data_IF_136226993834
#
_entry.id   IF_136226993834
#
_cell.length_a   1.000
_cell.length_b   1.000
_cell.length_c   1.000
_cell.angle_alpha   90.00
_cell.angle_beta   90.00
_cell.angle_gamma   90.00
#
_symmetry.space_group_name_H-M   'P 1'
#
loop_
_entity.id
_entity.type
_entity.pdbx_description
1 polymer ?
#
# COMPACT_ATOMS: atom_id res chain seq x y z
N UNK A 1 -0.12 8.67 -16.14
CA UNK A 1 -1.11 8.85 -15.30
C UNK A 1 -0.44 9.79 -14.38
N UNK A 2 0.25 9.71 -12.86
CA UNK A 2 1.29 11.04 -12.71
C UNK A 2 1.25 12.28 -12.95
N UNK A 3 1.82 11.90 -14.02
CA UNK A 3 2.51 13.57 -14.65
C UNK A 3 1.00 14.06 -15.74
N UNK A 4 -0.14 13.62 -15.31
CA UNK A 4 -1.17 13.91 -15.71
C UNK A 4 -1.80 15.28 -14.30
N UNK A 5 -0.88 15.49 -13.53
CA UNK A 5 -1.23 15.97 -12.51
C UNK A 5 -0.43 15.91 -11.24
N UNK A 6 1.18 15.71 -11.67
CA UNK A 6 2.24 16.40 -11.16
C UNK A 6 3.22 16.28 -12.31
N UNK A 7 4.51 17.04 -11.66
CA UNK A 7 5.62 17.29 -12.05
C UNK A 7 6.85 16.30 -11.32
N UNK A 8 7.63 16.01 -12.26
CA UNK A 8 9.33 14.94 -11.55
C UNK A 8 10.22 15.08 -12.47
N UNK A 9 11.15 15.30 -11.80
CA UNK A 9 12.54 14.94 -12.53
C UNK A 9 13.17 14.01 -11.69
N UNK A 10 14.08 13.19 -12.27
CA UNK A 10 15.00 12.38 -11.64
C UNK A 10 16.97 12.07 -11.81
N UNK A 11 17.27 11.86 -10.94
CA UNK A 11 18.89 12.08 -11.52
C UNK A 11 19.50 10.61 -11.11
N UNK A 12 20.37 10.54 -11.38
CA UNK A 12 21.32 9.56 -11.55
C UNK A 12 23.14 9.85 -10.90
N UNK A 13 23.65 9.33 -9.70
CA UNK A 13 24.68 9.70 -9.45
C UNK A 13 25.77 8.60 -9.91
N UNK A 14 27.09 9.44 -10.52
CA UNK A 14 28.20 8.41 -10.66
C UNK A 14 29.40 8.68 -10.17
N UNK A 15 30.04 8.01 -9.73
CA UNK A 15 31.38 7.60 -9.23
C UNK A 15 32.27 6.66 -9.88
N UNK A 16 33.77 7.88 -10.79
CA UNK A 16 34.38 7.07 -11.82
C UNK A 16 33.68 6.30 -12.95
N UNK A 17 32.55 6.59 -13.60
CA UNK A 17 31.91 6.40 -14.71
C UNK A 17 30.95 5.14 -14.32
N UNK A 18 30.63 4.69 -12.71
CA UNK A 18 29.69 3.54 -12.31
C UNK A 18 28.61 4.66 -11.62
N UNK A 19 27.35 4.09 -12.27
CA UNK A 19 26.14 4.44 -11.86
C UNK A 19 26.41 4.09 -9.95
N UNK A 20 26.30 5.16 -9.13
CA UNK A 20 26.37 4.70 -7.86
C UNK A 20 25.06 4.95 -6.39
N UNK A 21 23.93 6.00 -7.24
CA UNK A 21 22.37 5.89 -7.00
C UNK A 21 21.29 6.61 -7.47
N UNK A 22 20.64 7.07 -6.96
CA UNK A 22 19.25 7.44 -7.89
C UNK A 22 18.76 8.20 -7.18
N UNK A 23 17.84 9.12 -7.14
CA UNK A 23 16.66 9.83 -6.65
C UNK A 23 16.19 10.80 -7.60
N UNK A 24 14.06 10.76 -7.44
CA UNK A 24 13.26 11.60 -7.95
C UNK A 24 12.96 12.93 -6.94
N UNK A 25 12.74 13.96 -7.38
CA UNK A 25 11.93 14.68 -6.89
C UNK A 25 10.57 14.81 -7.73
N UNK A 26 9.26 15.06 -6.78
CA UNK A 26 7.86 15.04 -7.50
C UNK A 26 6.92 16.36 -6.70
N UNK A 27 6.29 17.06 -7.61
CA UNK A 27 5.09 17.62 -7.03
C UNK A 27 3.85 16.74 -7.44
N UNK A 28 3.31 16.29 -6.23
CA UNK A 28 1.76 15.61 -6.37
C UNK A 28 0.61 17.62 -6.09
N UNK A 29 -0.19 17.51 -7.68
CA UNK A 29 -0.82 18.91 -7.33
C UNK A 29 -2.43 18.21 -7.09
N UNK A 30 -2.47 16.82 -6.57
CA UNK A 30 -3.85 16.86 -6.02
C UNK A 30 -3.27 17.02 -4.74
N UNK A 31 -2.14 16.43 -4.02
CA UNK A 31 -1.98 17.09 -2.67
C UNK A 31 -1.98 18.26 -2.63
N UNK A 32 -1.36 19.38 -2.99
CA UNK A 32 -1.91 20.57 -2.98
C UNK A 32 -3.52 21.05 -2.99
N UNK A 33 -4.19 20.73 -3.37
CA UNK A 33 -5.24 20.77 -3.54
C UNK A 33 -6.02 19.90 -2.31
N UNK A 34 -5.87 18.90 -2.22
CA UNK A 34 -6.22 18.27 -0.71
C UNK A 34 -6.00 19.08 0.32
N UNK A 35 -4.82 19.37 0.66
CA UNK A 35 -3.83 20.03 1.60
C UNK A 35 -3.74 21.34 1.63
N UNK A 36 -4.64 22.15 1.39
CA UNK A 36 -4.40 23.57 0.74
C UNK A 36 -3.56 24.37 2.16
N UNK A 37 -3.42 24.00 3.43
CA UNK A 37 -3.24 24.67 4.62
C UNK A 37 -1.59 24.08 4.89
N UNK A 38 -1.37 23.29 4.24
CA UNK A 38 0.04 22.10 4.61
C UNK A 38 0.83 23.08 3.81
N UNK A 39 2.43 23.39 4.19
CA UNK A 39 3.40 23.42 3.64
C UNK A 39 3.72 23.12 2.03
N UNK A 40 4.04 24.12 1.48
CA UNK A 40 4.26 23.65 -0.45
C UNK A 40 5.03 22.90 -0.30
N UNK A 41 4.57 21.20 -0.41
CA UNK A 41 5.65 20.53 0.01
C UNK A 41 6.31 19.41 -1.58
N UNK A 42 7.26 19.33 -1.14
CA UNK A 42 7.67 18.17 -3.04
C UNK A 42 8.14 17.10 -2.42
N UNK A 43 7.97 15.78 -2.82
CA UNK A 43 8.40 14.70 -2.61
C UNK A 43 9.24 14.21 -3.31
N UNK A 44 10.11 13.28 -2.25
CA UNK A 44 11.13 12.19 -3.23
C UNK A 44 11.00 10.83 -3.11
N UNK A 45 11.10 10.20 -4.28
CA UNK A 45 11.22 9.09 -4.51
C UNK A 45 12.39 8.30 -5.26
N UNK A 46 12.16 6.86 -5.65
CA UNK A 46 12.66 6.17 -6.13
C UNK A 46 14.69 6.02 -5.56
N UNK A 47 14.69 6.09 -4.56
CA UNK A 47 15.63 6.85 -4.03
C UNK A 47 16.61 5.00 -3.86
N UNK A 48 17.90 5.39 -4.33
CA UNK A 48 19.06 4.05 -3.71
C UNK A 48 20.20 4.82 -3.82
N UNK A 49 21.12 4.13 -3.05
CA UNK A 49 22.38 4.39 -2.72
C UNK A 49 23.04 3.45 -2.36
N UNK A 50 24.57 3.19 -3.04
CA UNK A 50 25.41 3.04 -2.33
C UNK A 50 25.63 3.56 -0.86
N UNK A 51 26.72 2.38 0.13
CA UNK A 51 26.60 2.60 1.26
C UNK A 51 27.75 3.84 1.47
N UNK A 52 27.48 5.19 1.16
CA UNK A 52 27.95 6.40 1.10
C UNK A 52 27.39 7.77 1.30
N UNK A 53 27.63 8.48 2.18
CA UNK A 53 27.02 9.39 2.53
C UNK A 53 27.42 10.13 1.79
N UNK A 54 28.11 10.99 1.17
CA UNK A 54 28.47 11.60 0.62
C UNK A 54 27.95 11.78 -0.86
N UNK A 55 27.64 10.37 -1.61
CA UNK A 55 26.69 10.16 -2.30
C UNK A 55 25.05 10.68 -1.96
N UNK A 56 24.93 9.97 -0.97
CA UNK A 56 23.20 10.24 -0.73
C UNK A 56 23.29 12.08 -0.41
N UNK A 57 24.28 12.70 0.27
CA UNK A 57 23.66 13.90 0.43
C UNK A 57 24.29 15.04 -1.43
N UNK A 58 24.49 14.12 -1.73
CA UNK A 58 24.60 14.75 -3.91
C UNK A 58 23.22 14.40 -4.29
N UNK A 59 22.92 13.35 -3.74
CA UNK A 59 21.32 13.19 -4.27
C UNK A 59 20.02 14.13 -3.73
N UNK A 60 20.70 13.90 -2.37
CA UNK A 60 19.46 14.82 -1.94
C UNK A 60 19.51 16.25 -2.03
N UNK A 61 20.51 17.08 -2.43
CA UNK A 61 21.10 18.42 -2.83
C UNK A 61 20.30 18.56 -3.73
N UNK A 62 20.31 17.67 -5.20
CA UNK A 62 19.73 18.31 -6.32
C UNK A 62 18.35 18.10 -6.48
N UNK A 63 17.69 16.98 -5.79
CA UNK A 63 16.68 17.44 -5.42
C UNK A 63 15.92 18.24 -4.61
N UNK A 64 16.66 18.63 -3.50
CA UNK A 64 16.40 20.01 -2.73
C UNK A 64 16.01 21.11 -3.60
N UNK A 65 17.45 21.15 -4.67
CA UNK A 65 17.65 22.92 -5.05
C UNK A 65 16.47 22.58 -5.99
N UNK A 66 15.86 21.39 -7.21
CA UNK A 66 14.85 21.46 -8.00
C UNK A 66 13.62 21.81 -7.23
N UNK A 67 13.17 21.16 -6.24
CA UNK A 67 12.00 21.51 -5.37
C UNK A 67 12.11 23.20 -4.37
N UNK A 68 13.03 23.89 -4.09
CA UNK A 68 13.35 25.22 -3.99
C UNK A 68 12.79 25.88 -5.52
N UNK A 69 13.82 25.63 -6.35
CA UNK A 69 13.54 26.53 -8.09
C UNK A 69 12.11 26.31 -8.18
N UNK A 70 11.02 25.47 -7.97
CA UNK A 70 9.46 24.96 -7.73
C UNK A 70 8.96 25.37 -6.67
N UNK A 71 9.70 26.57 -5.92
CA UNK A 71 8.83 27.25 -4.58
C UNK A 71 8.14 26.24 -3.25
N UNK A 72 9.11 25.11 -3.42
CA UNK A 72 8.69 24.25 -1.91
C UNK A 72 9.40 24.61 -1.37
N UNK A 73 8.91 24.32 -0.24
CA UNK A 73 9.24 24.83 1.39
C UNK A 73 10.00 23.20 1.84
N UNK A 74 9.51 22.16 1.96
CA UNK A 74 9.79 20.84 2.42
C UNK A 74 9.80 20.02 1.21
N UNK A 75 10.93 18.74 1.58
CA UNK A 75 10.85 17.81 1.00
C UNK A 75 10.54 16.35 1.92
N UNK A 76 9.45 15.53 1.08
CA UNK A 76 9.34 14.55 2.14
C UNK A 76 9.14 13.44 1.27
N UNK A 77 9.75 11.98 1.50
CA UNK A 77 9.22 10.76 1.55
C UNK A 77 10.16 9.75 1.90
N UNK A 78 10.13 8.45 1.04
CA UNK A 78 9.76 8.03 -0.24
C UNK A 78 8.88 7.65 -0.62
N UNK A 79 8.44 8.30 -1.80
CA UNK A 79 7.40 8.02 -2.54
C UNK A 79 7.12 7.70 -3.72
N UNK A 80 6.77 6.50 -4.42
CA UNK A 80 7.12 6.31 -5.91
C UNK A 80 6.08 6.64 -6.14
N UNK A 81 5.87 8.10 -6.63
CA UNK A 81 5.15 8.99 -7.41
C UNK A 81 3.94 9.80 -6.44
N UNK A 82 3.31 9.06 -6.02
CA UNK A 82 2.47 9.94 -4.78
C UNK A 82 2.29 8.83 -3.83
N UNK A 83 1.25 9.39 -2.94
CA UNK A 83 1.24 8.11 -1.95
C UNK A 83 0.12 6.89 -2.11
N UNK A 84 -0.25 6.28 -3.66
CA UNK A 84 -1.17 5.27 -3.76
C UNK A 84 0.38 4.34 -4.02
N UNK A 85 1.36 4.86 -4.47
CA UNK A 85 2.28 4.15 -5.16
C UNK A 85 3.19 3.51 -3.25
N UNK A 86 4.44 2.89 -3.80
CA UNK A 86 5.60 2.20 -2.93
C UNK A 86 5.69 3.26 -1.88
N UNK A 87 6.08 3.32 -0.83
CA UNK A 87 6.63 4.32 0.04
C UNK A 87 7.40 3.91 1.62
N UNK A 88 8.20 4.53 1.95
CA UNK A 88 8.73 4.31 3.29
C UNK A 88 10.23 3.80 2.99
N UNK A 89 11.03 3.84 3.57
CA UNK A 89 12.39 2.81 3.58
C UNK A 89 11.75 2.10 5.20
N UNK A 90 12.66 0.51 4.61
CA UNK A 90 12.31 -0.27 5.63
C UNK A 90 13.13 -0.09 6.70
N UNK A 91 12.58 -0.41 7.87
CA UNK A 91 13.75 0.06 8.92
C UNK A 91 13.90 -1.75 9.84
N UNK A 92 12.58 -2.09 9.85
CA UNK A 92 12.80 -3.52 10.65
C UNK A 92 12.06 -4.80 9.55
N UNK A 93 12.39 -5.69 9.94
CA UNK A 93 11.71 -7.22 9.04
C UNK A 93 12.79 -6.82 7.71
N UNK A 94 13.84 -7.44 7.93
CA UNK A 94 14.80 -7.58 6.27
C UNK A 94 14.88 -9.13 6.20
N UNK A 95 14.70 -9.75 7.03
CA UNK A 95 14.71 -11.02 6.64
C UNK A 95 14.01 -11.73 6.32
N UNK A 96 12.49 -11.12 6.17
CA UNK A 96 11.58 -11.44 5.12
C UNK A 96 11.17 -10.67 4.02
N UNK A 97 11.03 -11.40 2.88
CA UNK A 97 11.04 -11.48 1.49
C UNK A 97 9.65 -9.69 1.83
N UNK A 98 10.27 -8.73 0.63
CA UNK A 98 8.44 -7.71 0.45
C UNK A 98 7.76 -8.51 -0.20
N UNK A 99 6.61 -7.97 -0.18
CA UNK A 99 5.26 -8.49 -0.37
C UNK A 99 5.09 -7.29 -1.82
N UNK A 100 4.08 -7.78 -2.75
CA UNK A 100 4.06 -7.09 -3.79
C UNK A 100 3.27 -5.97 -3.58
N UNK A 101 4.07 -4.77 -3.87
CA UNK A 101 3.85 -3.06 -3.93
C UNK A 101 3.96 -2.46 -2.80
N UNK A 102 5.16 -3.27 -1.84
CA UNK A 102 5.93 -2.86 -0.67
C UNK A 102 7.93 -2.85 -0.64
N UNK A 103 8.05 -1.84 -0.31
CA UNK A 103 9.92 -1.54 -0.88
C UNK A 103 10.80 -2.44 0.29
N UNK A 104 11.17 -2.72 -0.54
CA UNK A 104 12.79 -3.39 0.31
C UNK A 104 14.03 -2.45 0.18
N UNK A 105 14.34 -2.53 1.09
CA UNK A 105 15.95 -1.50 0.79
C UNK A 105 16.94 -2.04 1.60
N UNK A 106 18.15 -1.98 1.40
CA UNK A 106 19.83 -2.35 2.16
C UNK A 106 19.51 -1.39 3.77
N UNK A 107 20.08 -2.35 4.63
CA UNK A 107 19.80 -1.54 6.12
C UNK A 107 20.31 -0.56 6.20
N UNK A 108 21.75 -0.04 5.60
CA UNK A 108 21.95 1.33 5.56
C UNK A 108 21.46 2.47 5.19
N UNK A 109 20.23 2.46 4.45
CA UNK A 109 19.94 3.30 4.09
C UNK A 109 18.76 4.24 4.76
N UNK A 110 18.39 3.88 5.90
CA UNK A 110 17.83 4.66 7.13
C UNK A 110 18.59 5.81 7.46
N UNK A 111 20.12 5.06 7.78
CA UNK A 111 21.05 5.83 8.24
C UNK A 111 21.80 7.22 6.83
N UNK A 112 21.73 6.30 5.81
CA UNK A 112 22.18 7.66 4.72
C UNK A 112 21.10 8.78 4.72
N UNK A 113 20.03 8.41 4.78
CA UNK A 113 18.36 9.16 4.91
C UNK A 113 18.90 10.71 5.92
N UNK A 114 18.95 9.59 7.19
CA UNK A 114 19.43 10.61 8.25
C UNK A 114 20.03 11.62 8.54
N UNK A 115 21.72 11.10 7.72
CA UNK A 115 22.98 10.99 8.19
C UNK A 115 22.90 12.33 6.86
N UNK A 116 21.88 12.47 5.66
CA UNK A 116 21.30 13.75 5.04
C UNK A 116 20.61 14.77 5.54
N UNK A 117 20.22 14.59 6.70
CA UNK A 117 19.42 16.09 7.40
C UNK A 117 18.43 15.82 7.82
N UNK A 118 17.47 14.35 7.06
CA UNK A 118 16.28 14.00 7.38
C UNK A 118 15.72 13.52 8.36
N UNK A 119 14.63 13.82 8.70
CA UNK A 119 14.10 13.47 9.97
C UNK A 119 12.24 12.83 9.89
N UNK A 120 12.70 11.69 10.57
CA UNK A 120 11.26 10.77 10.54
C UNK A 120 10.00 11.74 10.67
N UNK A 121 8.58 11.90 9.91
CA UNK A 121 7.70 12.15 9.67
C UNK A 121 6.61 10.58 10.24
N UNK A 122 6.81 9.56 9.82
CA UNK A 122 5.66 8.89 10.33
C UNK A 122 6.45 7.24 10.16
N UNK A 123 5.98 6.50 10.87
CA UNK A 123 6.42 4.72 10.80
C UNK A 123 4.92 4.19 10.13
N UNK A 124 5.16 3.21 9.16
CA UNK A 124 4.04 2.46 8.40
C UNK A 124 4.34 1.31 8.67
N UNK A 125 3.41 -0.09 9.74
CA UNK A 125 3.61 -0.94 9.79
C UNK A 125 3.33 -1.75 9.10
N UNK A 126 3.83 -2.98 8.77
CA UNK A 126 3.36 -4.59 8.50
C UNK A 126 3.31 -5.34 9.09
N UNK A 127 1.33 -5.89 9.13
CA UNK A 127 1.31 -6.99 10.00
C UNK A 127 1.71 -8.54 9.08
N UNK A 128 2.05 -9.04 9.88
CA UNK A 128 1.59 -10.91 9.34
C UNK A 128 0.72 -11.62 10.12
N UNK A 129 -0.18 -12.06 9.01
CA UNK A 129 -1.26 -13.13 9.75
C UNK A 129 -1.29 -14.32 9.58
N UNK A 130 -1.41 -14.94 10.31
CA UNK A 130 -0.98 -17.05 9.71
C UNK A 130 -2.28 -17.36 9.60
N UNK A 131 -2.54 -18.13 8.33
CA UNK A 131 -3.85 -18.11 8.07
C UNK A 131 -4.09 -19.57 8.85
N UNK A 132 -5.77 -19.50 9.59
CA UNK A 132 -5.85 -20.26 10.55
C UNK A 132 -5.94 -20.05 12.22
N UNK A 133 -5.00 -19.21 12.23
CA UNK A 133 -5.24 -18.68 13.52
C UNK A 133 -5.98 -17.87 14.25
N UNK A 134 -6.52 -18.21 15.19
CA UNK A 134 -7.68 -17.49 16.14
C UNK A 134 -7.78 -15.99 16.00
N UNK A 135 -9.16 -15.89 15.25
CA UNK A 135 -9.79 -14.07 15.95
C UNK A 135 -9.85 -14.76 17.16
N UNK A 136 -9.63 -13.27 17.85
CA UNK A 136 -10.40 -12.69 19.18
C UNK A 136 -11.72 -13.12 19.49
N UNK A 137 -12.53 -13.61 20.36
CA UNK A 137 -13.54 -14.06 20.79
C UNK A 137 -14.82 -12.78 21.12
N UNK A 138 -14.61 -11.53 21.16
CA UNK A 138 -15.32 -10.81 21.01
C UNK A 138 -15.01 -10.00 19.22
N UNK A 139 -14.37 -9.76 18.71
CA UNK A 139 -14.23 -9.64 17.38
C UNK A 139 -14.91 -10.72 16.54
N UNK A 140 -15.02 -12.21 16.98
CA UNK A 140 -15.42 -13.15 16.23
C UNK A 140 -17.18 -13.17 16.75
N UNK A 141 -17.86 -12.82 17.99
CA UNK A 141 -18.88 -12.17 18.68
C UNK A 141 -19.92 -11.54 17.79
N UNK A 142 -18.99 -9.88 17.49
CA UNK A 142 -19.95 -9.01 16.68
C UNK A 142 -19.84 -8.90 15.71
N UNK A 143 -18.91 -10.31 14.85
CA UNK A 143 -18.69 -10.49 13.63
C UNK A 143 -20.22 -11.21 13.23
N UNK A 144 -20.29 -11.93 13.68
CA UNK A 144 -21.60 -12.97 14.45
C UNK A 144 -22.40 -12.44 13.95
N UNK A 145 -22.98 -11.48 15.10
CA UNK A 145 -24.21 -10.29 15.08
C UNK A 145 -24.39 -9.50 14.30
N UNK A 146 -23.39 -8.40 13.36
CA UNK A 146 -23.56 -7.88 12.35
C UNK A 146 -23.50 -8.55 10.94
N UNK A 147 -22.96 -9.55 10.74
CA UNK A 147 -23.43 -10.73 9.55
C UNK A 147 -24.65 -11.17 9.61
N UNK A 148 -25.45 -11.41 10.55
CA UNK A 148 -26.79 -12.21 10.76
C UNK A 148 -27.56 -10.99 10.76
N UNK A 149 -27.56 -9.69 10.85
CA UNK A 149 -28.77 -8.92 10.37
C UNK A 149 -29.18 -9.05 8.94
N UNK A 150 -30.73 -9.03 8.83
CA UNK A 150 -30.95 -9.16 7.36
C UNK A 150 -30.92 -8.38 6.60
N UNK A 151 -30.47 -7.14 6.28
CA UNK A 151 -30.31 -6.26 5.81
C UNK A 151 -28.74 -6.27 5.27
N UNK A 152 -27.70 -7.02 6.15
CA UNK A 152 -26.22 -7.18 5.43
C UNK A 152 -25.84 -7.90 4.76
N UNK A 153 -25.20 -7.67 3.80
CA UNK A 153 -24.90 -8.96 2.61
C UNK A 153 -23.18 -8.79 2.27
N UNK A 154 -22.87 -10.15 2.60
CA UNK A 154 -21.15 -9.67 2.28
C UNK A 154 -21.00 -10.42 0.69
N UNK A 155 -20.78 -10.18 -0.20
CA UNK A 155 -20.15 -10.85 -1.34
C UNK A 155 -18.88 -10.60 -2.00
N UNK A 156 -18.53 -11.59 -2.73
CA UNK A 156 -16.94 -11.42 -3.39
C UNK A 156 -17.21 -10.80 -4.53
N UNK A 157 -15.74 -9.85 -4.94
CA UNK A 157 -15.81 -9.17 -6.20
C UNK A 157 -16.11 -9.76 -7.49
N UNK A 158 -16.93 -9.46 -8.43
CA UNK A 158 -17.21 -9.76 -9.55
C UNK A 158 -16.67 -9.12 -10.71
N UNK A 159 -15.26 -10.63 -11.37
CA UNK A 159 -14.70 -9.91 -12.66
C UNK A 159 -15.19 -9.82 -13.84
N UNK A 160 -16.15 -10.11 -13.97
CA UNK A 160 -17.20 -9.64 -14.84
C UNK A 160 -18.00 -8.53 -14.67
N UNK A 161 -17.97 -7.84 -13.73
CA UNK A 161 -18.28 -6.51 -13.51
C UNK A 161 -17.54 -5.36 -13.06
N UNK A 162 -16.09 -5.92 -13.29
CA UNK A 162 -15.05 -5.13 -12.19
C UNK A 162 -14.89 -3.39 -12.96
N UNK A 163 -15.64 -3.25 -13.51
CA UNK A 163 -15.69 -1.89 -12.94
C UNK A 163 -16.68 -1.11 -12.42
N UNK A 164 -17.82 -1.66 -12.11
CA UNK A 164 -18.72 -1.88 -11.30
C UNK A 164 -17.79 -1.34 -9.72
N UNK A 165 -17.09 -2.66 -9.35
CA UNK A 165 -16.82 -2.91 -8.17
C UNK A 165 -15.72 -2.30 -7.92
N UNK A 166 -15.04 -1.93 -9.31
CA UNK A 166 -13.93 -0.93 -8.75
C UNK A 166 -13.95 0.53 -8.47
N UNK A 167 -15.32 1.05 -9.06
CA UNK A 167 -16.12 2.83 -8.85
C UNK A 167 -16.81 2.18 -7.55
N UNK A 168 -16.69 0.85 -6.86
CA UNK A 168 -17.10 0.92 -5.37
C UNK A 168 -15.96 0.99 -4.17
N UNK A 169 -15.23 0.61 -4.78
CA UNK A 169 -13.88 0.50 -4.14
C UNK A 169 -13.23 2.24 -4.20
N UNK A 170 -13.30 2.53 -5.18
CA UNK A 170 -12.72 4.10 -5.32
C UNK A 170 -13.53 5.05 -4.44
N UNK A 171 -15.18 4.78 -4.54
CA UNK A 171 -15.43 5.66 -3.58
C UNK A 171 -15.85 5.14 -2.26
N UNK A 172 -15.53 4.43 -1.38
CA UNK A 172 -15.36 3.70 -0.26
C UNK A 172 -13.81 4.26 0.42
N UNK A 173 -12.59 4.06 -0.80
CA UNK A 173 -11.27 4.72 -0.30
C UNK A 173 -11.65 6.10 -0.50
N UNK A 174 -11.97 6.73 -1.34
CA UNK A 174 -11.91 8.51 -1.43
C UNK A 174 -12.75 8.95 0.04
N UNK A 175 -13.48 8.10 0.84
CA UNK A 175 -14.34 8.59 1.65
C UNK A 175 -14.00 8.09 2.69
N UNK A 176 -13.32 6.80 3.35
CA UNK A 176 -12.79 6.39 4.65
C UNK A 176 -11.45 6.58 4.36
N UNK A 177 -10.73 6.94 3.63
CA UNK A 177 -9.28 7.76 4.15
C UNK A 177 -9.29 9.27 3.59
N UNK A 178 -9.99 9.90 3.52
CA UNK A 178 -9.81 11.25 3.42
C UNK A 178 -9.42 11.97 4.61
N UNK A 179 -8.99 11.62 6.11
CA UNK A 179 -8.35 12.23 7.01
C UNK A 179 -7.30 11.09 7.38
N UNK A 180 -6.61 10.26 6.63
CA UNK A 180 -5.10 9.57 6.69
C UNK A 180 -4.34 10.77 6.48
N UNK A 181 -3.05 10.85 7.27
CA UNK A 181 -1.67 11.76 6.81
C UNK A 181 -1.81 11.48 5.27
N UNK A 182 -1.49 12.26 4.55
CA UNK A 182 -0.63 12.55 3.35
C UNK A 182 -1.74 11.71 2.30
N UNK A 183 -2.96 11.37 2.43
CA UNK A 183 -4.15 11.12 1.70
C UNK A 183 -4.20 12.00 0.26
N UNK A 184 -4.22 11.50 -0.97
CA UNK A 184 -4.62 11.84 -2.02
C UNK A 184 -5.97 10.81 -2.59
N UNK A 185 -6.92 11.38 -3.43
CA UNK A 185 -8.10 10.13 -4.10
C UNK A 185 -7.56 9.84 -5.35
N UNK A 186 -8.08 8.73 -5.73
CA UNK A 186 -8.31 7.96 -6.56
C UNK A 186 -8.97 8.85 -7.82
N UNK A 187 -8.25 8.71 -8.44
CA UNK A 187 -9.12 10.00 -10.16
C UNK A 187 -9.96 8.00 -10.50
N UNK A 188 -10.68 8.59 -11.53
CA UNK A 188 -11.10 7.70 -12.41
C UNK A 188 -9.79 7.13 -13.86
N UNK A 189 -9.52 8.18 -14.40
CA UNK A 189 -8.27 7.68 -15.05
C UNK A 189 -7.29 6.46 -13.90
N UNK A 190 -7.10 6.58 -12.89
CA UNK A 190 -6.25 5.87 -12.28
C UNK A 190 -6.74 4.69 -12.07
N UNK A 191 -8.05 5.04 -10.95
CA UNK A 191 -8.84 3.55 -11.40
C UNK A 191 -8.85 2.58 -12.41
N UNK A 192 -8.86 3.22 -13.42
CA UNK A 192 -9.16 2.05 -14.86
C UNK A 192 -7.80 1.38 -15.14
N UNK A 193 -6.72 2.24 -15.12
CA UNK A 193 -5.10 1.59 -15.25
C UNK A 193 -5.53 0.39 -14.08
N UNK A 194 -5.11 0.76 -12.62
CA UNK A 194 -5.28 0.15 -11.69
C UNK A 194 -6.16 -1.21 -11.89
N UNK A 195 -7.65 -1.13 -12.38
CA UNK A 195 -8.27 -2.59 -12.48
C UNK A 195 -7.63 -3.14 -13.61
N UNK A 196 -7.86 -2.99 -14.73
CA UNK A 196 -6.97 -3.29 -16.12
C UNK A 196 -5.53 -4.15 -15.67
N UNK A 197 -4.56 -3.64 -14.92
CA UNK A 197 -3.40 -4.34 -14.41
C UNK A 197 -3.54 -5.05 -13.44
N UNK A 198 -4.58 -4.60 -12.51
CA UNK A 198 -4.81 -6.02 -11.60
C UNK A 198 -5.52 -7.18 -12.20
N UNK A 199 -6.47 -7.05 -13.09
CA UNK A 199 -7.23 -8.26 -13.31
C UNK A 199 -7.12 -9.64 -13.71
N UNK A 200 -5.30 -9.53 -14.11
CA UNK A 200 -4.28 -10.69 -14.50
C UNK A 200 -3.96 -11.34 -12.79
N UNK A 201 -4.13 -10.68 -11.85
CA UNK A 201 -3.67 -11.02 -10.52
C UNK A 201 -4.71 -11.06 -9.51
N UNK A 202 -5.96 -10.65 -9.47
CA UNK A 202 -7.37 -10.88 -8.32
C UNK A 202 -7.44 -11.82 -8.34
N UNK A 203 -7.64 -12.59 -7.11
CA UNK A 203 -8.38 -13.90 -6.75
C UNK A 203 -9.79 -13.04 -6.20
N UNK A 204 -11.04 -13.23 -6.70
CA UNK A 204 -12.24 -12.68 -5.81
C UNK A 204 -12.07 -13.76 -4.56
N UNK A 205 -11.36 -14.83 -4.36
CA UNK A 205 -11.37 -15.30 -2.73
C UNK A 205 -10.94 -14.27 -1.78
N UNK A 206 -10.16 -13.03 -2.63
CA UNK A 206 -9.54 -12.37 -1.47
C UNK A 206 -10.13 -11.04 -1.07
N UNK A 207 -11.22 -10.86 -2.43
CA UNK A 207 -11.46 -9.39 -2.17
C UNK A 207 -13.46 -9.45 -1.92
N UNK A 208 -13.67 -8.47 -0.75
CA UNK A 208 -15.20 -8.65 -0.84
C UNK A 208 -15.65 -7.35 -0.51
N UNK A 209 -17.49 -6.85 -0.83
CA UNK A 209 -18.03 -6.02 -0.77
C UNK A 209 -19.06 -6.30 0.46
N UNK A 210 -19.27 -5.57 1.59
CA UNK A 210 -20.17 -5.75 2.03
C UNK A 210 -21.17 -4.63 1.62
N UNK A 211 -22.12 -5.22 1.88
CA UNK A 211 -23.90 -3.80 1.63
C UNK A 211 -24.67 -4.00 2.43
N UNK A 212 -25.37 -3.06 2.93
CA UNK A 212 -26.28 -2.93 3.76
C UNK A 212 -27.36 -2.21 3.07
N UNK A 213 -28.63 -2.46 3.30
CA UNK A 213 -29.54 -2.31 2.28
C UNK A 213 -29.78 -2.07 1.26
N UNK A 214 -28.93 -2.95 0.27
CA UNK A 214 -28.38 -2.99 -1.42
C UNK A 214 -27.42 -1.56 -1.54
N UNK A 215 -26.80 -1.24 -0.78
CA UNK A 215 -25.90 0.13 -0.91
C UNK A 215 -24.39 -0.79 -0.38
N UNK A 216 -23.22 -0.30 -0.78
CA UNK A 216 -22.00 -0.71 -0.59
C UNK A 216 -21.54 -0.01 0.38
N UNK A 217 -20.68 -0.32 1.43
CA UNK A 217 -20.79 0.05 2.93
C UNK A 217 -19.12 -0.11 3.02
N UNK A 218 -18.61 -1.33 2.95
CA UNK A 218 -17.54 -1.45 2.98
C UNK A 218 -17.02 -2.54 2.22
N UNK A 219 -15.30 -2.25 2.09
CA UNK A 219 -14.85 -3.31 1.11
C UNK A 219 -13.54 -3.53 1.74
N UNK A 220 -13.02 -4.75 1.65
CA UNK A 220 -12.02 -5.26 2.18
C UNK A 220 -10.90 -5.99 0.24
N UNK A 221 -9.88 -5.23 0.22
CA UNK A 221 -9.36 -5.65 -1.47
C UNK A 221 -7.99 -6.77 -0.81
N UNK A 222 -7.89 -7.33 -0.95
CA UNK A 222 -6.53 -7.98 -1.14
C UNK A 222 -6.17 -8.98 -2.71
N UNK A 223 -4.30 -9.06 -2.68
CA UNK A 223 -3.77 -9.56 -4.13
C UNK A 223 -3.86 -10.57 -3.41
N UNK A 224 -3.13 -11.47 -4.37
CA UNK A 224 -2.23 -12.61 -4.12
C UNK A 224 -0.18 -12.03 -4.33
N UNK A 225 0.58 -12.67 -3.65
CA UNK A 225 1.71 -12.35 -3.80
C UNK A 225 2.76 -12.72 -4.74
N UNK A 226 2.48 -11.81 -5.67
CA UNK A 226 3.11 -12.29 -6.94
C UNK A 226 4.15 -12.08 -7.26
N UNK A 227 5.18 -11.50 -6.06
CA UNK A 227 6.77 -11.89 -5.90
C UNK A 227 6.85 -13.58 -5.61
N UNK A 228 6.27 -13.92 -5.09
CA UNK A 228 6.35 -15.11 -4.78
C UNK A 228 7.10 -16.13 -6.02
N UNK A 229 5.76 -16.11 -7.51
CA UNK A 229 5.96 -16.48 -8.39
C UNK A 229 7.22 -16.00 -9.63
N UNK A 230 7.50 -14.53 -8.98
CA UNK A 230 9.28 -14.15 -10.07
C UNK A 230 9.98 -14.22 -9.31
N UNK A 231 10.13 -14.43 -7.97
CA UNK A 231 11.53 -13.82 -7.34
C UNK A 231 12.71 -14.17 -8.07
N UNK A 232 12.72 -16.32 -8.67
CA UNK A 232 13.80 -16.52 -9.65
C UNK A 232 14.03 -15.77 -10.98
N UNK A 233 13.24 -14.52 -11.09
CA UNK A 233 13.50 -14.50 -12.61
C UNK A 233 14.48 -13.12 -12.76
N UNK A 234 15.09 -12.34 -11.60
CA UNK A 234 15.92 -11.54 -10.65
C UNK A 234 16.00 -10.15 -11.49
N UNK A 235 14.63 -9.81 -12.07
CA UNK A 235 14.72 -8.76 -12.73
C UNK A 235 14.24 -8.52 -13.99
N UNK A 236 14.22 -10.07 -14.91
CA UNK A 236 14.26 -10.14 -16.23
C UNK A 236 13.11 -10.55 -16.84
N UNK A 237 11.72 -10.19 -16.05
CA UNK A 237 10.07 -10.80 -16.38
C UNK A 237 10.45 -9.94 -18.03
N UNK A 238 10.54 -8.81 -18.20
CA UNK A 238 10.08 -8.00 -19.28
C UNK A 238 11.22 -8.52 -20.65
N UNK A 239 12.47 -8.30 -20.22
CA UNK A 239 13.55 -8.92 -20.97
C UNK A 239 13.55 -10.05 -21.82
N UNK A 240 12.88 -10.91 -21.29
CA UNK A 240 13.31 -12.67 -20.84
C UNK A 240 11.31 -13.35 -21.58
N UNK A 241 11.11 -13.41 -22.65
CA UNK A 241 9.81 -13.97 -22.97
C UNK A 241 9.68 -15.39 -22.21
N UNK A 242 10.76 -15.80 -22.59
CA UNK A 242 10.58 -17.21 -21.58
C UNK A 242 10.16 -17.16 -19.71
N UNK A 243 10.54 -16.20 -19.26
CA UNK A 243 9.79 -15.53 -17.96
C UNK A 243 8.74 -15.55 -17.93
N UNK A 244 8.08 -14.53 -19.01
CA UNK A 244 6.52 -14.51 -19.02
C UNK A 244 6.17 -15.74 -19.51
N UNK A 245 6.30 -16.39 -20.15
CA UNK A 245 5.29 -17.65 -20.40
C UNK A 245 5.76 -18.34 -19.38
N UNK A 246 6.57 -18.62 -18.20
CA UNK A 246 6.74 -19.09 -16.88
C UNK A 246 5.82 -18.11 -15.79
N UNK A 247 5.73 -17.30 -16.10
CA UNK A 247 4.55 -16.48 -15.29
C UNK A 247 3.05 -17.08 -15.11
N UNK A 248 2.88 -17.11 -16.51
CA UNK A 248 1.60 -17.24 -17.37
C UNK A 248 1.17 -18.60 -16.49
N UNK A 249 2.12 -19.98 -16.62
CA UNK A 249 1.95 -20.99 -16.16
C UNK A 249 1.69 -20.89 -14.73
N UNK A 250 3.02 -20.62 -14.19
CA UNK A 250 2.25 -20.19 -12.81
C UNK A 250 1.45 -19.31 -11.96
N UNK A 251 0.95 -18.41 -12.21
CA UNK A 251 -0.70 -17.84 -12.49
C UNK A 251 -1.31 -19.17 -12.83
N UNK A 252 -1.64 -19.61 -13.37
CA UNK A 252 -2.46 -21.24 -13.54
C UNK A 252 -2.66 -22.46 -13.08
N UNK A 253 -1.24 -22.61 -12.66
CA UNK A 253 -1.21 -23.58 -12.01
C UNK A 253 -0.39 -23.69 -10.44
N UNK A 254 0.04 -22.75 -9.92
CA UNK A 254 1.07 -22.51 -8.94
C UNK A 254 0.45 -21.12 -7.92
N UNK A 255 -0.66 -21.65 -7.62
CA UNK A 255 -1.29 -20.51 -6.58
C UNK A 255 0.23 -19.73 -5.45
N UNK A 256 0.29 -18.60 -5.20
CA UNK A 256 1.05 -17.89 -4.37
C UNK A 256 0.42 -18.46 -2.75
N UNK A 257 1.26 -18.75 -1.74
CA UNK A 257 0.84 -19.19 -0.93
C UNK A 257 0.17 -17.82 0.21
N UNK A 258 0.74 -16.74 0.29
CA UNK A 258 0.30 -15.24 1.10
C UNK A 258 -0.25 -14.68 0.09
N UNK A 259 -0.47 -13.48 0.76
CA UNK A 259 -1.48 -12.34 0.21
C UNK A 259 -1.31 -11.03 0.92
N UNK A 260 -1.11 -9.94 0.16
CA UNK A 260 -1.64 -8.91 0.97
C UNK A 260 -2.49 -8.53 0.56
N UNK A 261 -3.20 -7.87 2.21
CA UNK A 261 -4.63 -7.38 2.00
C UNK A 261 -3.86 -5.23 2.41
N UNK A 262 -4.81 -5.16 1.21
CA UNK A 262 -4.01 -3.59 0.56
C UNK A 262 -4.93 -2.44 1.07
N UNK A 263 -6.38 -2.74 0.88
CA UNK A 263 -7.13 -2.32 1.36
C UNK A 263 -8.34 -2.76 2.24
N UNK A 264 -8.86 -1.96 3.72
CA UNK A 264 -10.13 -1.98 4.49
C UNK A 264 -10.63 -1.06 4.71
N UNK A 265 -11.63 -0.87 4.21
CA UNK A 265 -12.56 0.36 4.45
C UNK A 265 -13.85 0.22 4.30
N UNK A 266 -14.41 1.16 5.59
CA UNK A 266 -15.71 1.40 6.00
C UNK A 266 -16.26 2.98 5.57
N UNK A 267 -17.41 3.05 4.94
CA UNK A 267 -18.21 4.54 4.77
C UNK A 267 -18.21 4.71 6.38
N UNK A 268 -18.50 6.15 6.27
CA UNK A 268 -18.24 7.04 8.01
C UNK A 268 -19.91 7.11 8.21
N UNK A 269 -20.84 6.65 7.31
CA UNK A 269 -22.23 6.44 7.89
C UNK A 269 -22.37 5.02 8.55
N UNK A 270 -21.88 4.14 7.67
CA UNK A 270 -21.47 2.87 8.58
C UNK A 270 -21.41 2.09 9.30
N UNK A 271 -19.89 3.18 9.98
CA UNK A 271 -18.56 3.12 10.98
C UNK A 271 -19.08 3.76 11.86
N UNK A 272 -19.40 4.86 12.15
CA UNK A 272 -19.75 5.35 13.23
C UNK A 272 -21.41 4.43 14.02
N UNK A 273 -21.88 3.98 13.05
CA UNK A 273 -22.94 3.54 13.06
C UNK A 273 -22.80 1.98 14.89
N UNK A 274 -23.42 2.49 15.50
CA UNK A 274 -23.37 0.72 16.28
C UNK A 274 -24.01 -0.12 16.15
N UNK A 275 -24.49 -0.35 15.25
CA UNK A 275 -25.47 -1.65 14.47
C UNK A 275 -24.66 -2.41 13.19
N UNK A 276 -23.94 -1.16 12.38
CA UNK A 276 -22.99 -1.85 11.08
C UNK A 276 -21.16 -1.02 11.76
N UNK A 277 -20.99 -0.90 12.59
CA UNK A 277 -19.50 -0.55 12.87
C UNK A 277 -18.94 -2.15 13.02
N UNK A 278 -19.34 -2.69 12.93
CA UNK A 278 -18.76 -4.13 13.18
C UNK A 278 -17.91 -5.05 11.71
N UNK A 279 -18.70 -4.21 10.75
CA UNK A 279 -18.27 -4.29 9.46
C UNK A 279 -16.86 -5.08 8.91
N UNK A 280 -15.80 -3.80 9.80
CA UNK A 280 -14.66 -4.55 9.79
C UNK A 280 -14.26 -5.81 10.42
N UNK A 281 -14.78 -6.38 11.50
CA UNK A 281 -14.54 -8.16 11.65
C UNK A 281 -15.10 -8.62 10.72
N UNK A 282 -16.38 -9.00 10.66
CA UNK A 282 -16.75 -9.18 9.60
C UNK A 282 -15.99 -9.47 8.21
N UNK A 283 -15.56 -8.58 7.93
CA UNK A 283 -14.80 -8.96 6.27
C UNK A 283 -13.74 -9.41 7.10
N UNK A 284 -13.24 -9.31 7.92
CA UNK A 284 -11.71 -9.54 8.67
C UNK A 284 -11.83 -11.30 8.93
N UNK A 285 -13.13 -11.72 9.34
CA UNK A 285 -13.51 -13.37 9.69
C UNK A 285 -13.49 -13.87 7.94
N UNK A 286 -14.47 -13.32 7.35
CA UNK A 286 -13.98 -13.48 5.50
C UNK A 286 -13.00 -14.31 4.40
N UNK A 287 -12.13 -13.22 5.01
CA UNK A 287 -10.83 -12.98 4.37
C UNK A 287 -9.91 -14.69 5.20
N UNK A 288 -10.26 -14.06 6.39
CA UNK A 288 -9.48 -15.65 7.14
C UNK A 288 -9.73 -17.15 6.81
N UNK A 289 -11.58 -17.23 6.85
CA UNK A 289 -11.86 -18.11 6.55
C UNK A 289 -11.86 -18.85 5.30
N UNK A 290 -12.15 -17.77 3.88
CA UNK A 290 -12.10 -17.96 2.79
C UNK A 290 -10.37 -17.96 2.46
N UNK A 291 -9.67 -16.96 2.51
CA UNK A 291 -8.44 -17.38 2.10
C UNK A 291 -7.89 -18.97 2.56
N UNK A 292 -7.93 -19.42 4.11
CA UNK A 292 -7.36 -20.30 4.42
C UNK A 292 -8.00 -21.99 3.32
N UNK A 293 -9.34 -21.71 2.82
CA UNK A 293 -9.98 -22.56 2.22
C UNK A 293 -9.85 -22.22 0.92
N UNK A 294 -9.03 -21.24 -0.08
CA UNK A 294 -8.41 -21.10 -0.90
C UNK A 294 -7.10 -22.11 -1.22
N UNK A 295 -6.16 -21.59 0.13
CA UNK A 295 -4.98 -22.46 0.13
C UNK A 295 -4.31 -21.23 0.36
N UNK A 296 -4.28 -20.23 0.74
CA UNK A 296 -3.47 -19.04 1.70
C UNK A 296 -2.92 -19.55 2.72
N UNK A 297 -1.53 -19.74 3.12
CA UNK A 297 -1.35 -19.75 4.04
C UNK A 297 -0.88 -18.87 5.07
N UNK A 298 -0.74 -17.69 4.86
CA UNK A 298 -0.71 -16.05 5.35
C UNK A 298 -0.60 -15.15 5.05
N UNK A 299 -1.41 -13.86 5.04
CA UNK A 299 -1.08 -12.19 4.76
C UNK A 299 -0.62 -11.40 5.24
N UNK A 300 0.16 -10.47 4.55
CA UNK A 300 -0.11 -9.11 5.13
C UNK A 300 -1.00 -8.19 5.03
N UNK A 301 -0.84 -7.22 6.08
CA UNK A 301 -1.91 -6.38 5.97
C UNK A 301 -1.07 -5.01 6.23
N UNK A 302 -1.04 -4.52 5.06
CA UNK A 302 0.10 -3.29 5.08
C UNK A 302 -0.63 -1.81 3.92
N UNK A 303 -0.24 -0.72 4.35
CA UNK A 303 0.37 -0.52 5.62
C UNK A 303 -0.15 0.00 6.58
N UNK A 304 -0.14 0.48 7.16
CA UNK A 304 -1.05 1.30 8.37
C UNK A 304 -0.37 1.84 8.98
N UNK A 305 -0.86 3.38 9.53
CA UNK A 305 0.19 4.06 10.06
C UNK A 305 0.18 4.14 11.71
N UNK A 306 1.63 4.08 12.38
CA UNK A 306 1.77 3.84 13.73
C UNK A 306 0.53 4.42 14.90
N UNK A 307 0.06 5.67 14.04
CA UNK A 307 -0.94 6.67 14.95
C UNK A 307 -2.27 5.93 14.51
N UNK A 308 -2.57 5.27 13.97
CA UNK A 308 -4.11 4.64 13.37
C UNK A 308 -4.70 3.64 14.47
N UNK A 309 -4.57 4.08 16.08
CA UNK A 309 -4.70 3.26 16.77
C UNK A 309 -6.17 1.87 16.65
N UNK A 310 -7.12 2.98 15.63
CA UNK A 310 -8.47 2.07 15.38
C UNK A 310 -8.17 0.61 14.73
N UNK A 311 -7.59 0.82 13.56
CA UNK A 311 -7.09 -0.56 12.78
C UNK A 311 -6.24 -0.93 13.65
N UNK A 312 -5.08 -0.55 13.90
CA UNK A 312 -3.98 -1.18 14.23
C UNK A 312 -4.65 -2.39 15.51
N UNK A 313 -5.73 -1.84 16.33
CA UNK A 313 -6.49 -2.62 17.59
C UNK A 313 -7.07 -3.28 16.84
N UNK A 314 -7.80 -3.20 15.43
CA UNK A 314 -8.92 -4.29 14.96
C UNK A 314 -7.57 -5.41 14.56
N UNK A 315 -6.54 -4.75 13.66
CA UNK A 315 -5.45 -6.18 13.30
C UNK A 315 -4.90 -6.85 14.28
N UNK A 316 -4.85 -6.39 15.94
CA UNK A 316 -4.09 -6.76 16.58
C UNK A 316 -5.44 -8.44 16.96
N UNK A 317 -6.56 -7.83 17.14
CA UNK A 317 -7.49 -8.89 17.83
C UNK A 317 -7.36 -10.03 16.59
N UNK A 318 -7.14 -9.78 15.22
CA UNK A 318 -6.41 -11.18 14.64
C UNK A 318 -5.65 -11.87 15.13
N UNK A 319 -4.94 -11.16 16.33
CA UNK A 319 -3.58 -12.03 16.43
C UNK A 319 -2.75 -12.16 15.20
N UNK A 320 -2.56 -10.72 14.44
CA UNK A 320 -1.71 -10.69 13.54
C UNK A 320 -0.55 -9.72 14.30
N UNK A 321 0.54 -9.71 14.01
CA UNK A 321 1.80 -9.27 14.41
C UNK A 321 2.56 -8.32 13.58
N UNK A 322 2.82 -7.06 14.14
CA UNK A 322 3.62 -6.47 13.55
C UNK A 322 5.12 -7.14 13.14
N UNK A 323 5.48 -7.00 12.10
CA UNK A 323 6.41 -7.77 11.86
C UNK A 323 7.81 -6.97 10.33
N UNK A 324 6.86 -5.75 10.29
CA UNK A 324 7.90 -4.82 9.22
C UNK A 324 7.45 -3.80 9.56
N UNK A 325 8.56 -2.47 9.37
CA UNK A 325 8.42 -0.98 9.49
C UNK A 325 9.25 -0.49 8.59
N UNK A 326 7.98 0.41 8.32
CA UNK A 326 8.89 1.52 6.96
C UNK A 326 8.42 2.91 6.98
N UNK A 327 9.67 3.52 6.78
CA UNK A 327 9.78 5.31 7.99
C UNK A 327 9.65 6.20 6.67
N UNK A 328 8.71 6.97 7.00
CA UNK A 328 8.78 8.28 5.80
C UNK A 328 9.46 9.73 6.71
N UNK A 329 10.22 10.43 6.25
CA UNK A 329 11.02 11.23 6.00
C UNK A 329 10.78 12.77 5.72
N UNK A 330 10.98 13.90 6.39
CA UNK A 330 10.78 14.99 5.53
C UNK A 330 11.70 15.91 6.46
N UNK A 331 12.16 17.13 5.11
CA UNK A 331 12.90 18.52 5.90
C UNK A 331 12.49 19.64 5.40
N UNK A 332 12.52 20.55 6.14
CA UNK A 332 12.41 21.91 5.42
C UNK A 332 13.54 22.35 4.66
N UNK A 333 13.48 23.36 3.67
CA UNK A 333 14.22 23.40 2.35
C UNK A 333 14.88 24.72 2.75
#
# INVERSE_FOLDING_TARGET
MFLAHGELDAWTAFKDGKPVGRISAQIDHDYDTRWPDEPKTAFFGFYECIDDVAVSKALFAVAEEWARKKGRVRLRGPFTLDSKGEMGVLIEGFDKPSMIGTTWNRPFMDKLVQDSGYQKVKDLLGWWYTAGTPIDDLTTRVAKKTRELPNVKIRMMDIKQIKRDATIIQEIYNEAWKNNWNFTPFTNMELEVIANEYKLFIDTQLTYVAEVDGKAAAILFAIPDINELIRDFKGELMRNPINLVKLLWRLKFNRPKNARLILLGIKDEFRASRKYGALAAVLYEEISKRGLAAGYSAGELSWTDEDNTQINRGIERMNAKVYKKWRMYERAL
#
